data_IF_363341203640
#
_entry.id   IF_363341203640
#
_cell.length_a   1.000
_cell.length_b   1.000
_cell.length_c   1.000
_cell.angle_alpha   90.00
_cell.angle_beta   90.00
_cell.angle_gamma   90.00
#
_symmetry.space_group_name_H-M   'P 1'
#
loop_
_entity.id
_entity.type
_entity.pdbx_description
1 polymer ?
#
# COMPACT_ATOMS: atom_id res chain seq x y z
N UNK A 1 -40.13 9.53 -32.65
CA UNK A 1 -40.70 10.86 -33.02
C UNK A 1 -39.96 11.46 -32.37
N UNK A 2 -38.78 11.94 -32.59
CA UNK A 2 -38.32 13.49 -32.20
C UNK A 2 -36.95 13.54 -31.80
N UNK A 3 -36.28 13.59 -33.34
CA UNK A 3 -34.59 13.83 -32.93
C UNK A 3 -34.22 15.12 -32.89
N UNK A 4 -33.42 15.27 -32.02
CA UNK A 4 -32.63 16.73 -31.37
C UNK A 4 -30.84 16.72 -31.45
N UNK A 5 -30.90 17.23 -32.75
CA UNK A 5 -29.50 17.41 -33.49
C UNK A 5 -29.24 18.79 -32.71
N UNK A 6 -27.81 18.89 -32.36
CA UNK A 6 -27.35 20.24 -32.05
C UNK A 6 -25.99 20.38 -31.82
N UNK A 7 -25.18 20.40 -32.79
CA UNK A 7 -24.29 20.84 -33.47
C UNK A 7 -22.92 21.83 -33.33
N UNK A 8 -21.98 21.49 -33.20
CA UNK A 8 -20.81 22.63 -32.79
C UNK A 8 -20.76 23.57 -32.39
N UNK A 9 -19.59 24.10 -31.39
CA UNK A 9 -19.15 25.26 -31.93
C UNK A 9 -17.37 25.39 -31.69
N UNK A 10 -16.81 25.10 -32.23
CA UNK A 10 -14.74 25.18 -31.74
C UNK A 10 -14.89 26.12 -32.06
N UNK A 11 -14.53 27.19 -30.68
CA UNK A 11 -13.59 28.59 -30.69
C UNK A 11 -12.32 28.26 -30.16
N UNK A 12 -11.48 28.13 -31.56
CA UNK A 12 -9.59 28.18 -30.68
C UNK A 12 -9.38 29.52 -30.39
N UNK A 13 -8.66 29.43 -29.17
CA UNK A 13 -7.81 30.89 -28.70
C UNK A 13 -6.44 30.04 -28.56
N UNK A 14 -5.41 30.54 -29.75
CA UNK A 14 -4.06 30.41 -29.60
C UNK A 14 -3.26 31.90 -29.00
N UNK A 15 -2.82 31.23 -27.98
CA UNK A 15 -1.83 32.64 -27.14
C UNK A 15 -0.52 32.11 -27.06
N UNK A 16 0.03 32.63 -27.74
CA UNK A 16 1.47 32.32 -28.47
C UNK A 16 2.43 33.30 -27.45
N UNK A 17 3.03 33.05 -26.46
CA UNK A 17 3.49 34.01 -25.46
C UNK A 17 5.08 33.53 -25.31
N UNK A 18 5.96 34.60 -26.71
CA UNK A 18 7.01 34.28 -26.91
C UNK A 18 7.82 35.12 -25.81
N UNK A 19 8.66 34.23 -25.12
CA UNK A 19 10.01 34.50 -24.07
C UNK A 19 11.02 34.70 -25.26
N UNK A 20 11.76 36.11 -25.24
CA UNK A 20 12.88 36.52 -25.69
C UNK A 20 13.85 35.72 -24.88
N UNK A 21 15.08 35.26 -25.22
CA UNK A 21 16.39 35.35 -24.72
C UNK A 21 16.87 36.17 -24.49
N UNK A 22 17.72 36.81 -23.90
CA UNK A 22 19.08 37.93 -23.51
C UNK A 22 19.42 37.48 -22.06
N UNK A 23 20.84 37.51 -22.37
CA UNK A 23 22.04 37.77 -21.69
C UNK A 23 23.15 36.83 -21.35
N UNK A 24 24.05 36.87 -22.19
CA UNK A 24 25.56 36.41 -22.12
C UNK A 24 26.03 36.86 -20.90
N UNK A 25 26.87 36.10 -20.05
CA UNK A 25 27.66 36.22 -19.37
C UNK A 25 28.83 35.15 -19.24
N UNK A 26 29.97 35.72 -20.19
CA UNK A 26 31.23 34.52 -20.06
C UNK A 26 31.79 34.73 -18.87
N UNK A 27 31.99 33.92 -18.18
CA UNK A 27 32.85 33.82 -16.87
C UNK A 27 33.80 32.48 -16.95
N UNK A 28 35.10 32.96 -17.81
CA UNK A 28 36.42 31.97 -18.00
C UNK A 28 36.71 31.69 -16.40
N UNK A 29 36.86 30.49 -16.29
CA UNK A 29 38.08 29.84 -14.95
C UNK A 29 38.63 28.49 -15.47
N UNK A 30 39.79 28.87 -15.09
CA UNK A 30 40.90 27.56 -15.23
C UNK A 30 40.93 26.19 -15.07
N UNK A 31 41.59 25.81 -15.37
CA UNK A 31 41.94 24.18 -15.49
C UNK A 31 42.22 23.79 -14.53
N UNK A 32 41.62 23.21 -13.77
CA UNK A 32 42.32 21.89 -13.33
C UNK A 32 41.51 20.68 -12.95
N UNK A 33 42.22 19.67 -14.12
CA UNK A 33 41.70 17.99 -14.03
C UNK A 33 42.25 17.31 -12.44
N UNK A 34 41.14 16.97 -12.00
CA UNK A 34 41.11 15.99 -10.97
C UNK A 34 40.48 14.83 -11.69
N UNK A 35 41.30 14.04 -11.92
CA UNK A 35 41.47 13.06 -12.38
C UNK A 35 40.91 11.94 -11.40
N UNK A 36 39.24 12.01 -11.49
CA UNK A 36 39.16 11.06 -10.48
C UNK A 36 39.12 9.62 -11.65
N UNK A 37 40.05 8.48 -10.58
CA UNK A 37 39.91 7.18 -11.34
C UNK A 37 38.76 6.60 -11.57
N UNK A 38 38.03 6.13 -12.18
CA UNK A 38 37.29 5.31 -12.94
C UNK A 38 37.56 3.74 -12.46
N UNK A 39 37.18 3.15 -11.02
CA UNK A 39 37.40 2.31 -10.66
C UNK A 39 36.43 1.16 -11.06
N UNK A 40 37.07 0.78 -12.84
CA UNK A 40 36.92 -0.26 -13.22
C UNK A 40 36.68 -1.44 -12.73
N UNK A 41 35.32 -1.74 -11.87
CA UNK A 41 35.34 -3.08 -10.83
C UNK A 41 35.20 -4.58 -11.61
N UNK A 42 36.19 -4.90 -12.46
CA UNK A 42 36.34 -5.83 -12.75
C UNK A 42 35.93 -6.84 -11.86
N UNK A 43 34.88 -7.87 -12.04
CA UNK A 43 34.53 -9.30 -10.96
C UNK A 43 35.89 -9.30 -11.37
N UNK A 44 36.26 -10.70 -10.09
CA UNK A 44 36.96 -11.25 -10.06
C UNK A 44 36.61 -12.59 -11.19
N UNK A 45 37.78 -13.45 -11.81
CA UNK A 45 37.40 -14.66 -12.41
C UNK A 45 37.77 -15.81 -11.79
N UNK A 46 36.70 -17.05 -11.92
CA UNK A 46 37.41 -18.26 -11.23
C UNK A 46 38.65 -18.73 -11.46
N UNK A 47 38.91 -18.95 -10.11
CA UNK A 47 40.81 -19.20 -10.49
C UNK A 47 41.43 -17.95 -9.67
N UNK A 48 41.16 -17.25 -9.80
CA UNK A 48 42.32 -15.94 -9.38
C UNK A 48 42.41 -15.94 -7.75
N UNK A 49 43.23 -15.21 -6.85
CA UNK A 49 43.21 -14.73 -5.68
C UNK A 49 42.11 -14.28 -5.22
N UNK A 50 41.61 -14.62 -3.99
CA UNK A 50 40.30 -13.92 -3.79
C UNK A 50 38.99 -14.29 -3.97
N UNK A 51 38.65 -15.19 -4.97
CA UNK A 51 37.33 -15.27 -5.63
C UNK A 51 36.80 -15.80 -4.67
N UNK A 52 37.61 -17.41 -4.10
CA UNK A 52 36.49 -18.08 -3.08
C UNK A 52 36.06 -17.51 -2.11
N UNK A 53 36.68 -16.22 -1.94
CA UNK A 53 36.08 -15.70 -0.18
C UNK A 53 34.87 -14.47 -0.93
N UNK A 54 35.26 -14.05 -1.61
CA UNK A 54 33.88 -12.96 -2.59
C UNK A 54 32.70 -13.49 -2.88
N UNK A 55 33.01 -14.76 -3.23
CA UNK A 55 31.70 -15.77 -3.82
C UNK A 55 31.13 -16.28 -2.78
N UNK A 56 32.23 -17.05 -1.52
CA UNK A 56 31.62 -17.24 -0.40
C UNK A 56 30.37 -16.01 0.36
N UNK A 57 31.02 -15.36 0.48
CA UNK A 57 30.48 -13.91 0.73
C UNK A 57 29.31 -13.63 0.20
N UNK A 58 29.61 -13.57 -1.08
CA UNK A 58 28.18 -13.18 -1.70
C UNK A 58 26.66 -14.57 -1.60
N UNK A 59 27.19 -15.79 -1.75
CA UNK A 59 26.31 -16.95 -1.14
C UNK A 59 25.99 -16.58 0.18
N UNK A 60 26.60 -15.93 1.31
CA UNK A 60 25.96 -16.21 2.41
C UNK A 60 24.98 -14.92 2.43
N UNK A 61 25.38 -13.99 1.96
CA UNK A 61 24.50 -12.66 1.71
C UNK A 61 23.13 -13.02 0.96
N UNK A 62 23.11 -13.79 -0.21
CA UNK A 62 21.92 -14.44 -0.82
C UNK A 62 20.81 -15.45 -0.17
N UNK A 63 21.93 -16.07 0.85
CA UNK A 63 20.74 -17.08 1.92
C UNK A 63 20.44 -16.12 2.78
N UNK A 64 21.01 -15.51 3.57
CA UNK A 64 20.23 -13.96 4.02
C UNK A 64 19.54 -13.59 4.06
N UNK A 65 19.10 -13.24 2.25
CA UNK A 65 18.01 -12.34 1.93
C UNK A 65 17.32 -13.46 1.46
N UNK A 66 17.40 -15.04 1.41
CA UNK A 66 16.06 -15.73 0.91
C UNK A 66 15.93 -15.78 2.22
N UNK A 67 16.29 -16.38 3.44
CA UNK A 67 15.99 -16.33 4.89
C UNK A 67 14.77 -14.95 5.57
N UNK A 68 15.67 -13.78 5.32
CA UNK A 68 14.27 -12.79 5.33
C UNK A 68 13.24 -12.62 4.51
N UNK A 69 13.31 -13.09 3.09
CA UNK A 69 12.47 -12.63 2.04
C UNK A 69 11.22 -14.15 2.40
N UNK A 70 11.58 -15.23 3.35
CA UNK A 70 10.95 -16.33 3.50
C UNK A 70 9.88 -16.12 5.01
N UNK A 71 11.10 -15.55 5.72
CA UNK A 71 10.16 -14.78 7.23
C UNK A 71 9.33 -13.93 6.72
N UNK A 72 9.66 -13.41 6.18
CA UNK A 72 8.54 -11.81 5.53
C UNK A 72 7.13 -12.51 4.43
N UNK A 73 7.65 -13.28 3.90
CA UNK A 73 6.50 -14.70 2.98
C UNK A 73 5.29 -14.89 4.61
N UNK A 74 6.37 -15.77 5.56
CA UNK A 74 5.59 -16.37 6.52
C UNK A 74 4.70 -15.36 7.42
N UNK A 75 5.34 -13.75 7.70
CA UNK A 75 4.97 -13.48 8.40
C UNK A 75 3.42 -12.48 7.78
N UNK A 76 3.81 -12.66 6.14
CA UNK A 76 2.59 -11.79 5.85
C UNK A 76 1.51 -13.03 5.61
N UNK A 77 1.74 -14.78 5.53
CA UNK A 77 0.38 -15.24 6.04
C UNK A 77 -0.02 -15.21 7.15
N UNK A 78 0.43 -15.49 8.31
CA UNK A 78 0.30 -14.85 9.45
C UNK A 78 -0.84 -13.36 9.61
N UNK A 79 -0.75 -12.47 8.81
CA UNK A 79 -1.63 -11.23 8.96
C UNK A 79 -2.70 -11.13 8.61
N UNK A 80 -3.22 -12.22 7.41
CA UNK A 80 -4.55 -12.53 6.54
C UNK A 80 -5.29 -13.27 7.69
N UNK A 81 -4.43 -13.87 8.68
CA UNK A 81 -5.04 -14.99 9.36
C UNK A 81 -6.55 -14.77 9.95
N UNK A 82 -7.54 -13.62 9.85
CA UNK A 82 -8.51 -12.99 10.58
C UNK A 82 -9.69 -13.01 9.45
N UNK A 83 -8.83 -12.68 8.39
CA UNK A 83 -10.12 -12.08 7.07
C UNK A 83 -10.32 -13.31 6.69
N UNK A 84 -11.70 -14.09 6.44
CA UNK A 84 -11.81 -15.13 5.38
C UNK A 84 -11.40 -15.28 4.10
N UNK A 85 -10.42 -16.28 3.28
CA UNK A 85 -9.99 -15.91 2.46
C UNK A 85 -11.16 -15.90 1.04
N UNK A 86 -11.09 -15.83 -0.15
CA UNK A 86 -9.87 -14.99 -0.52
C UNK A 86 -9.97 -13.05 -0.26
N UNK A 87 -10.77 -12.69 0.82
CA UNK A 87 -11.17 -11.70 0.98
C UNK A 87 -9.18 -10.98 1.31
N UNK A 88 -9.17 -9.74 1.85
CA UNK A 88 -8.19 -8.72 2.09
C UNK A 88 -8.53 -7.93 2.83
N UNK A 89 -7.58 -7.43 4.11
CA UNK A 89 -7.91 -6.93 5.10
C UNK A 89 -7.73 -5.61 4.69
N UNK A 90 -7.63 -4.78 5.18
CA UNK A 90 -7.06 -3.50 4.72
C UNK A 90 -6.71 -2.70 6.18
N UNK A 91 -5.67 -1.88 5.81
CA UNK A 91 -5.16 -1.03 6.62
C UNK A 91 -5.04 0.33 6.70
N UNK A 92 -5.14 1.37 8.28
CA UNK A 92 -5.32 2.96 8.16
C UNK A 92 -3.95 3.31 9.10
N UNK A 93 -3.88 3.96 8.91
CA UNK A 93 -3.07 5.06 9.77
C UNK A 93 -2.91 5.44 10.81
N UNK A 94 -2.30 5.71 12.03
CA UNK A 94 -2.31 6.02 13.44
C UNK A 94 -3.46 6.71 13.43
N UNK A 95 -4.34 6.92 13.99
CA UNK A 95 -5.72 7.79 14.47
C UNK A 95 -6.26 8.05 13.30
N UNK A 96 -5.99 7.33 12.13
CA UNK A 96 -7.30 7.40 11.39
C UNK A 96 -8.60 6.29 11.07
N UNK A 97 -8.89 6.71 10.12
CA UNK A 97 -10.62 5.74 9.59
C UNK A 97 -10.42 6.30 8.57
N UNK A 98 -10.29 6.94 7.66
CA UNK A 98 -10.19 7.28 6.04
C UNK A 98 -9.42 6.07 5.41
N UNK A 99 -10.07 5.46 4.32
CA UNK A 99 -8.97 4.51 3.50
C UNK A 99 -7.69 5.37 3.35
N UNK A 100 -6.67 4.70 2.97
CA UNK A 100 -5.22 4.79 2.79
C UNK A 100 -5.53 4.63 1.09
N UNK A 101 -4.98 5.26 0.20
CA UNK A 101 -4.85 5.13 -1.32
C UNK A 101 -4.40 3.88 -1.79
N UNK A 102 -2.78 3.58 -0.83
CA UNK A 102 -2.39 2.51 -1.09
C UNK A 102 -3.58 0.95 -0.86
N UNK A 103 -4.53 1.17 0.00
CA UNK A 103 -5.48 -0.13 0.08
C UNK A 103 -6.76 -0.14 -0.78
N UNK A 104 -6.64 0.92 -1.54
CA UNK A 104 -7.92 0.75 -2.41
C UNK A 104 -8.31 -0.37 -3.46
N UNK A 105 -7.10 -1.03 -3.87
CA UNK A 105 -6.75 -1.93 -4.70
C UNK A 105 -7.15 -3.49 -4.02
N UNK A 106 -7.26 -3.34 -2.48
CA UNK A 106 -7.40 -4.28 -1.91
C UNK A 106 -8.92 -3.99 -1.31
N UNK A 107 -9.09 -3.34 -0.88
CA UNK A 107 -10.99 -3.39 -0.73
C UNK A 107 -11.38 -3.53 -2.17
N UNK A 108 -11.56 -3.09 -3.17
CA UNK A 108 -11.81 -3.18 -4.73
C UNK A 108 -11.65 -4.90 -5.31
N UNK A 109 -10.70 -5.23 -4.67
CA UNK A 109 -10.50 -6.55 -5.35
C UNK A 109 -11.95 -7.30 -4.36
N UNK A 110 -12.07 -7.08 -2.90
CA UNK A 110 -13.09 -7.22 -1.95
C UNK A 110 -14.12 -6.85 -2.69
N UNK A 111 -14.49 -6.50 -3.14
CA UNK A 111 -15.78 -5.95 -4.09
C UNK A 111 -16.36 -6.68 -5.43
N UNK A 112 -14.97 -6.60 -6.10
CA UNK A 112 -15.21 -7.79 -7.15
C UNK A 112 -15.77 -9.15 -6.83
N UNK A 113 -15.10 -9.77 -5.38
CA UNK A 113 -15.45 -11.03 -5.32
C UNK A 113 -17.00 -10.91 -4.48
N UNK A 114 -17.49 -9.96 -4.24
CA UNK A 114 -18.35 -10.21 -3.36
C UNK A 114 -19.55 -9.56 -4.52
N UNK A 115 -19.25 -9.29 -5.39
CA UNK A 115 -20.14 -8.89 -6.57
C UNK A 115 -20.19 -10.22 -7.47
N UNK A 116 -19.11 -11.12 -7.47
CA UNK A 116 -19.81 -12.35 -8.06
C UNK A 116 -19.92 -13.71 -7.48
N UNK A 117 -20.10 -13.12 -6.18
CA UNK A 117 -20.88 -13.81 -4.77
C UNK A 117 -21.98 -13.62 -4.08
N UNK A 118 -22.65 -12.97 -4.58
CA UNK A 118 -24.26 -12.40 -4.38
C UNK A 118 -24.48 -12.61 -3.24
N UNK A 119 -24.80 -13.94 -2.71
CA UNK A 119 -25.24 -14.37 -1.86
C UNK A 119 -24.22 -14.55 -0.31
N UNK A 120 -23.11 -14.17 -0.54
CA UNK A 120 -22.04 -14.24 0.90
C UNK A 120 -22.21 -12.64 1.36
N UNK A 121 -22.51 -12.74 2.44
CA UNK A 121 -22.51 -11.49 3.37
C UNK A 121 -21.17 -11.57 4.16
N UNK A 122 -21.05 -10.41 4.39
CA UNK A 122 -19.53 -10.00 5.58
C UNK A 122 -19.94 -9.27 6.89
N UNK A 123 -19.17 -9.15 7.58
CA UNK A 123 -19.12 -8.51 8.83
C UNK A 123 -17.71 -7.73 8.49
N UNK A 124 -17.71 -6.82 8.81
CA UNK A 124 -16.72 -5.78 8.93
C UNK A 124 -15.85 -5.56 10.28
N UNK A 125 -14.97 -6.12 10.57
CA UNK A 125 -14.52 -6.55 11.84
C UNK A 125 -13.29 -4.84 12.12
N UNK A 126 -13.87 -3.71 12.52
CA UNK A 126 -12.70 -2.81 12.88
C UNK A 126 -11.74 -3.19 14.45
N UNK A 127 -10.53 -2.80 14.21
CA UNK A 127 -9.63 -2.88 14.94
C UNK A 127 -8.68 -1.47 15.17
N UNK A 128 -8.34 -1.46 16.34
CA UNK A 128 -6.91 -0.05 16.64
C UNK A 128 -5.77 -1.04 16.98
N UNK A 129 -4.65 -0.19 17.19
CA UNK A 129 -3.59 -0.67 18.16
C UNK A 129 -3.81 0.06 19.72
N UNK A 130 -3.45 -0.65 20.54
CA UNK A 130 -3.15 -0.18 22.15
C UNK A 130 -3.21 1.17 22.44
N UNK A 131 -2.73 2.03 21.20
CA UNK A 131 -2.27 3.21 22.22
C UNK A 131 -3.95 4.34 22.19
N UNK A 132 -4.32 4.60 23.61
CA UNK A 132 -5.23 5.24 23.41
C UNK A 132 -6.21 4.68 24.99
N UNK A 133 -7.30 4.94 25.15
CA UNK A 133 -8.37 4.19 25.85
C UNK A 133 -8.87 3.48 25.07
N UNK A 134 -9.73 2.87 26.06
CA UNK A 134 -10.43 1.67 25.21
C UNK A 134 -12.07 1.84 24.78
N UNK A 135 -12.09 3.22 25.19
CA UNK A 135 -13.90 3.41 24.56
C UNK A 135 -13.22 4.30 23.54
N UNK A 136 -12.36 5.10 23.30
CA UNK A 136 -12.22 5.46 22.27
C UNK A 136 -11.09 4.59 20.91
N UNK A 137 -10.79 3.36 20.79
CA UNK A 137 -10.24 2.48 20.52
C UNK A 137 -11.40 2.01 19.88
N UNK A 138 -12.47 1.50 20.27
CA UNK A 138 -13.61 0.95 20.32
C UNK A 138 -14.36 1.87 18.85
N UNK A 139 -14.29 3.29 19.24
CA UNK A 139 -15.03 4.01 18.88
C UNK A 139 -14.06 4.43 17.42
N UNK A 140 -13.16 4.17 17.36
CA UNK A 140 -12.12 4.30 16.21
C UNK A 140 -12.20 2.90 15.11
N UNK A 141 -12.39 1.54 15.98
CA UNK A 141 -12.24 0.41 14.96
C UNK A 141 -13.36 0.81 14.29
N UNK A 142 -15.26 1.13 15.08
CA UNK A 142 -16.37 1.00 14.08
C UNK A 142 -16.06 1.97 13.15
N UNK A 143 -15.35 3.58 13.19
CA UNK A 143 -15.72 4.03 12.34
C UNK A 143 -14.68 3.72 10.88
N UNK A 144 -13.60 2.89 10.98
CA UNK A 144 -13.07 2.24 10.16
C UNK A 144 -13.80 1.25 9.18
N UNK A 145 -14.71 0.53 10.37
CA UNK A 145 -15.42 -0.58 9.71
C UNK A 145 -16.36 0.19 8.88
N UNK A 146 -16.77 1.80 9.11
CA UNK A 146 -18.15 1.92 8.91
C UNK A 146 -16.87 3.06 7.25
N UNK A 147 -15.93 3.02 7.40
CA UNK A 147 -15.18 3.85 6.51
C UNK A 147 -15.43 2.72 5.24
N UNK A 148 -14.99 1.34 5.45
CA UNK A 148 -14.95 0.48 4.65
C UNK A 148 -16.31 -0.12 3.95
N UNK A 149 -17.56 0.08 4.75
CA UNK A 149 -18.71 -0.26 4.47
C UNK A 149 -19.08 0.73 3.63
N UNK A 150 -18.82 2.20 3.38
CA UNK A 150 -19.02 3.38 2.93
C UNK A 150 -18.40 2.89 1.63
N UNK A 151 -17.21 2.92 1.43
CA UNK A 151 -16.22 2.37 0.43
C UNK A 151 -17.17 1.59 -0.49
N UNK A 152 -17.46 0.32 -0.02
CA UNK A 152 -18.09 -0.84 -0.95
C UNK A 152 -19.16 -1.07 -1.30
N UNK A 153 -20.02 0.52 -0.42
CA UNK A 153 -21.44 0.85 -0.96
C UNK A 153 -21.30 1.52 -2.76
N UNK A 154 -20.48 2.62 -2.13
CA UNK A 154 -20.19 3.07 -3.20
C UNK A 154 -19.79 2.41 -4.70
N UNK A 155 -19.13 1.31 -4.61
CA UNK A 155 -18.17 0.32 -5.58
C UNK A 155 -19.90 -0.78 -5.86
N UNK A 156 -20.99 -0.29 -5.26
CA UNK A 156 -22.50 -1.01 -5.33
C UNK A 156 -22.35 -2.38 -4.80
N UNK A 157 -22.50 -2.89 -3.47
CA UNK A 157 -22.37 -3.77 -2.59
C UNK A 157 -23.34 -3.57 -1.44
N UNK A 158 -24.37 -3.43 -2.15
CA UNK A 158 -25.97 -4.15 -1.11
C UNK A 158 -25.42 -3.68 0.61
N UNK A 159 -25.88 -2.39 0.98
CA UNK A 159 -25.84 -2.75 2.49
C UNK A 159 -25.95 -3.78 3.43
N UNK A 160 -27.22 -4.41 2.89
CA UNK A 160 -27.88 -5.35 3.99
C UNK A 160 -26.93 -6.96 3.56
N UNK A 161 -25.71 -6.53 3.02
CA UNK A 161 -24.81 -7.96 2.99
C UNK A 161 -23.49 -7.48 3.72
N UNK A 162 -23.75 -6.32 4.72
CA UNK A 162 -22.36 -5.91 5.15
C UNK A 162 -22.84 -5.55 6.90
N UNK A 163 -22.18 -5.95 8.15
CA UNK A 163 -22.26 -5.97 9.13
C UNK A 163 -21.34 -5.39 9.84
N UNK A 164 -21.10 -4.51 10.36
CA UNK A 164 -20.16 -3.28 11.04
C UNK A 164 -20.11 -3.77 12.34
N UNK A 165 -18.65 -4.36 12.87
CA UNK A 165 -18.24 -4.51 14.77
C UNK A 165 -16.82 -3.90 14.72
N UNK A 166 -16.87 -3.36 15.91
CA UNK A 166 -15.54 -2.70 16.26
C UNK A 166 -15.28 -3.95 17.56
N UNK A 167 -14.00 -4.08 17.40
CA UNK A 167 -12.91 -4.90 18.65
C UNK A 167 -12.26 -3.49 19.77
N UNK A 168 -12.25 -2.80 19.06
CA UNK A 168 -11.06 -1.57 19.50
C UNK A 168 -9.40 -2.53 19.46
N UNK A 169 -8.80 -2.30 20.17
CA UNK A 169 -7.46 -2.46 20.63
C UNK A 169 -7.86 -4.72 21.30
N UNK A 170 -9.08 -4.82 21.74
CA UNK A 170 -9.17 -6.04 22.14
C UNK A 170 -8.91 -7.46 21.47
N UNK A 171 -8.76 -7.12 19.94
CA UNK A 171 -7.95 -8.44 19.27
C UNK A 171 -7.09 -7.77 18.19
N UNK A 172 -5.75 -7.83 18.71
CA UNK A 172 -4.75 -7.59 18.24
C UNK A 172 -4.26 -8.39 17.30
N UNK A 173 -3.95 -8.48 16.19
CA UNK A 173 -2.56 -9.31 15.46
C UNK A 173 -1.79 -9.66 15.85
N UNK A 174 -1.02 -8.65 16.31
CA UNK A 174 0.14 -8.68 16.47
C UNK A 174 0.40 -8.29 18.23
N UNK A 175 1.07 -9.17 19.24
CA UNK A 175 0.86 -8.16 20.85
C UNK A 175 2.75 -7.67 21.02
N UNK A 176 3.11 -7.54 20.01
CA UNK A 176 4.46 -6.51 20.03
C UNK A 176 4.06 -4.77 20.20
N UNK A 177 4.76 -4.32 21.08
CA UNK A 177 4.63 -2.51 20.99
C UNK A 177 5.69 -1.70 20.49
N UNK A 178 5.15 -2.12 18.92
CA UNK A 178 6.43 -1.71 18.16
C UNK A 178 5.33 -0.94 16.61
N UNK A 179 5.68 0.42 15.99
CA UNK A 179 5.05 0.49 15.18
C UNK A 179 4.89 -0.76 14.04
N UNK A 180 5.57 -1.47 13.98
CA UNK A 180 5.59 -2.51 13.23
C UNK A 180 3.79 -3.74 13.62
N UNK A 181 4.05 -3.80 14.80
CA UNK A 181 2.95 -4.42 15.49
C UNK A 181 1.89 -3.86 15.45
N UNK A 182 1.80 -2.64 15.78
CA UNK A 182 0.84 -1.36 15.92
C UNK A 182 -0.31 -1.25 14.17
N UNK A 183 0.90 -1.25 13.61
CA UNK A 183 0.40 -0.66 12.03
C UNK A 183 -0.47 -1.60 11.30
N UNK A 184 0.03 -3.27 11.89
CA UNK A 184 -0.96 -4.32 11.27
C UNK A 184 -1.81 -4.70 12.27
N UNK A 185 -1.93 -4.03 13.86
CA UNK A 185 -3.51 -4.38 14.23
C UNK A 185 -4.34 -2.97 14.15
N UNK A 186 -4.08 -1.95 13.12
CA UNK A 186 -4.71 -1.09 13.00
C UNK A 186 -5.46 -0.79 11.33
N UNK A 187 -6.38 -2.17 11.46
CA UNK A 187 -6.95 -2.41 9.99
C UNK A 187 -8.60 -3.09 10.39
N UNK A 188 -8.96 -3.30 9.17
CA UNK A 188 -10.47 -3.26 8.91
C UNK A 188 -10.73 -5.30 8.54
N UNK A 189 -10.70 -6.16 9.46
CA UNK A 189 -10.82 -7.92 8.66
C UNK A 189 -12.13 -7.66 7.86
N UNK A 190 -12.23 -8.66 7.47
CA UNK A 190 -13.91 -9.22 5.99
C UNK A 190 -13.52 -10.53 6.30
N UNK A 191 -14.63 -10.81 7.33
CA UNK A 191 -15.34 -11.99 8.08
C UNK A 191 -16.75 -12.77 7.04
N UNK A 192 -17.00 -13.62 6.28
CA UNK A 192 -17.66 -14.53 5.76
C UNK A 192 -18.41 -15.00 6.96
N UNK A 193 -19.73 -14.25 7.13
CA UNK A 193 -21.11 -14.19 7.91
C UNK A 193 -21.71 -15.67 7.69
N UNK A 194 -21.44 -16.71 8.90
CA UNK A 194 -22.34 -17.86 8.71
C UNK A 194 -23.55 -17.59 8.89
#
# INVERSE_FOLDING_TARGET
MRKFLLLLLIVGISVGIVFSVSGCGKKKMSSDEEMTPTVESAEPKPGEPGYEKIYEESMAAKEESLDTQAAMAAKTEVLEGRTSAPLLPIYFDFDKSNIREDQRARIEKNAAYLKENPEVKVRLEGNSDERGTNEYNMALGERRALSAKKYLMNLGIHTDRMHTLSYGEEKPLLHGHDEYSWAQNRRVDFVVAK
#
